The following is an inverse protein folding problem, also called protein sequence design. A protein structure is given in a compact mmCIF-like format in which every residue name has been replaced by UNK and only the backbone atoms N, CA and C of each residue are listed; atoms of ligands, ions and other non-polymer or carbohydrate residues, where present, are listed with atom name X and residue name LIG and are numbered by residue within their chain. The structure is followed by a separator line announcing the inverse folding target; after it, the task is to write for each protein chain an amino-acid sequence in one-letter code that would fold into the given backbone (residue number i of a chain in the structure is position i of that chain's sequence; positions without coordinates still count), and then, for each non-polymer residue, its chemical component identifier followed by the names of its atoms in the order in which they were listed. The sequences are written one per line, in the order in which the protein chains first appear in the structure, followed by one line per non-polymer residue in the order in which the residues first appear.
data_IF_941273209395
#
_entry.id   IF_941273209395
#
_cell.length_a   1.000
_cell.length_b   1.000
_cell.length_c   1.000
_cell.angle_alpha   90.00
_cell.angle_beta   90.00
_cell.angle_gamma   90.00
#
_symmetry.space_group_name_H-M   'P 1'
#
loop_
_entity.id
_entity.type
_entity.pdbx_description
1 polymer ?
#
# COMPACT_ATOMS: atom_id res chain seq x y z
N UNK A 1 -1.53 -14.15 7.97
CA UNK A 1 -0.55 -13.67 7.67
C UNK A 1 0.93 -13.49 8.45
N UNK A 2 1.89 -13.80 8.42
CA UNK A 2 2.88 -13.61 9.13
C UNK A 2 3.33 -12.00 8.82
N UNK A 3 4.27 -11.28 9.86
CA UNK A 3 5.00 -10.37 9.93
C UNK A 3 6.12 -10.30 8.50
N UNK A 4 6.31 -11.48 8.49
CA UNK A 4 7.28 -11.52 6.87
C UNK A 4 6.74 -11.22 5.92
N UNK A 5 5.69 -12.02 5.59
CA UNK A 5 4.85 -12.05 4.98
C UNK A 5 3.97 -10.57 4.69
N UNK A 6 3.75 -9.62 5.65
CA UNK A 6 3.58 -8.24 5.18
C UNK A 6 4.84 -7.77 4.77
N UNK A 7 5.58 -7.64 5.21
CA UNK A 7 6.92 -6.98 5.17
C UNK A 7 6.87 -7.15 3.71
N UNK A 8 7.13 -8.33 2.96
CA UNK A 8 7.38 -8.70 1.53
C UNK A 8 6.05 -8.31 0.35
N UNK A 9 5.04 -8.04 0.93
CA UNK A 9 4.23 -7.29 0.19
C UNK A 9 4.34 -5.87 0.24
N UNK A 10 4.52 -5.10 1.03
CA UNK A 10 4.84 -4.00 0.92
C UNK A 10 6.31 -3.58 0.25
N UNK A 11 7.25 -5.36 0.34
CA UNK A 11 8.45 -4.38 -0.19
C UNK A 11 8.67 -4.91 -2.40
N UNK A 12 7.51 -5.95 -2.55
CA UNK A 12 7.05 -5.94 -3.41
C UNK A 12 6.23 -4.71 -3.96
N UNK A 13 5.42 -4.28 -3.58
CA UNK A 13 4.52 -2.88 -3.96
C UNK A 13 5.94 -1.96 -3.79
N UNK A 14 6.55 -1.83 -3.68
CA UNK A 14 7.96 -0.49 -3.37
C UNK A 14 8.36 -1.11 -4.80
N UNK A 15 9.28 -2.12 -4.82
CA UNK A 15 9.84 -2.49 -6.12
C UNK A 15 9.48 -2.82 -7.44
N UNK A 16 8.32 -2.97 -7.45
CA UNK A 16 7.39 -2.75 -8.61
C UNK A 16 7.08 -1.41 -9.33
N UNK A 17 7.23 -0.78 -8.49
CA UNK A 17 6.76 0.79 -8.88
C UNK A 17 8.06 1.49 -8.85
N UNK A 18 9.04 1.41 -8.19
CA UNK A 18 10.92 1.79 -8.14
C UNK A 18 11.02 2.00 -10.00
N UNK A 19 11.08 1.07 -10.78
CA UNK A 19 11.56 1.00 -11.91
C UNK A 19 11.36 2.12 -12.78
N UNK A 20 11.38 3.09 -12.56
CA UNK A 20 10.96 4.40 -13.06
C UNK A 20 11.51 5.69 -12.38
N UNK A 21 12.38 5.89 -12.36
CA UNK A 21 13.73 6.60 -11.58
C UNK A 21 13.40 7.84 -12.22
N UNK A 22 12.38 8.74 -12.71
CA UNK A 22 12.31 9.77 -13.23
C UNK A 22 10.75 10.21 -12.96
N UNK A 23 11.17 11.27 -12.04
CA UNK A 23 10.01 12.35 -10.86
C UNK A 23 8.96 12.14 -11.16
N UNK A 24 8.53 10.63 -10.56
CA UNK A 24 7.17 10.24 -10.14
C UNK A 24 6.18 11.29 -9.66
N UNK A 25 5.56 11.43 -10.98
CA UNK A 25 4.30 12.73 -10.06
C UNK A 25 3.86 12.26 -8.59
N UNK A 26 3.55 13.34 -8.32
CA UNK A 26 2.36 13.66 -6.51
C UNK A 26 1.31 12.08 -6.88
N UNK A 27 0.87 12.04 -7.87
CA UNK A 27 -0.12 11.50 -7.75
C UNK A 27 0.25 9.85 -7.98
N UNK A 28 1.30 9.59 -8.34
CA UNK A 28 2.14 7.90 -8.22
C UNK A 28 2.59 7.89 -6.46
N UNK A 29 3.44 9.26 -5.93
CA UNK A 29 4.08 8.88 -4.43
C UNK A 29 2.35 8.37 -3.88
N UNK A 30 1.98 9.53 -4.00
CA UNK A 30 0.04 9.66 -3.14
C UNK A 30 -0.41 7.83 -3.30
N UNK A 31 0.08 7.20 -3.98
CA UNK A 31 -0.91 5.63 -4.65
C UNK A 31 -0.09 5.02 -3.98
N UNK A 32 1.59 4.90 -4.13
CA UNK A 32 2.36 4.06 -3.43
C UNK A 32 1.92 4.10 -1.63
N UNK A 33 2.03 5.21 -1.22
CA UNK A 33 1.81 5.44 0.21
C UNK A 33 0.25 5.20 0.84
N UNK A 34 -1.09 5.04 -0.20
CA UNK A 34 -2.19 4.52 0.11
C UNK A 34 -1.69 2.94 0.00
N UNK A 35 -1.49 2.37 -0.86
CA UNK A 35 -1.19 1.00 -0.85
C UNK A 35 -0.71 0.44 0.36
N UNK A 36 0.86 1.22 0.81
CA UNK A 36 1.23 0.84 1.96
C UNK A 36 0.60 0.67 3.04
N UNK A 37 -0.47 2.13 3.62
CA UNK A 37 -1.14 1.91 4.58
C UNK A 37 -2.53 1.25 4.59
N UNK A 38 -2.83 0.89 3.58
CA UNK A 38 -3.92 -0.11 3.07
C UNK A 38 -3.22 -1.48 3.94
N UNK A 39 -2.24 -1.97 3.25
CA UNK A 39 -1.34 -3.09 3.65
C UNK A 39 -1.30 -3.07 5.54
N UNK A 40 -1.01 -2.19 6.13
CA UNK A 40 -0.87 -1.83 7.54
C UNK A 40 -1.87 -2.30 8.08
N UNK A 41 -3.27 -1.69 7.62
CA UNK A 41 -4.32 -1.18 8.10
C UNK A 41 -5.21 -2.63 7.93
N UNK A 42 -4.80 -3.41 6.98
CA UNK A 42 -5.87 -4.69 6.89
C UNK A 42 -4.41 -5.50 7.52
N UNK A 43 -3.66 -5.97 8.15
CA UNK A 43 -2.80 -6.97 8.13
C UNK A 43 -2.19 -6.77 9.43
N UNK A 44 -1.76 -5.79 9.98
CA UNK A 44 -0.81 -5.14 11.09
C UNK A 44 -1.83 -4.74 12.24
N UNK A 45 -1.83 -5.44 13.55
CA UNK A 45 -2.35 -4.63 14.71
C UNK A 45 -1.61 -3.46 15.43
N UNK A 46 -2.14 -2.50 16.06
CA UNK A 46 -3.50 -2.87 16.20
C UNK A 46 -4.28 -2.29 15.34
N UNK A 47 -4.03 -2.05 13.88
CA UNK A 47 -4.59 -0.99 12.96
C UNK A 47 -5.82 -2.11 12.72
N UNK A 48 -5.40 -3.56 12.11
CA UNK A 48 -6.44 -4.08 11.44
C UNK A 48 -7.57 -4.89 12.71
N UNK A 49 -7.16 -4.07 14.07
CA UNK A 49 -8.68 -4.41 15.27
C UNK A 49 -9.14 -3.46 15.42
N UNK A 50 -8.61 -2.20 15.03
CA UNK A 50 -9.07 -0.73 15.69
C UNK A 50 -9.51 0.13 14.30
N UNK A 51 -9.17 -0.61 13.34
CA UNK A 51 -9.65 0.35 12.13
C UNK A 51 -10.40 -0.25 11.33
N UNK A 52 -11.65 -0.03 10.84
CA UNK A 52 -12.86 -0.73 10.06
C UNK A 52 -12.20 -1.53 9.11
N UNK A 53 -12.58 -2.84 8.75
CA UNK A 53 -11.88 -3.82 7.90
C UNK A 53 -12.18 -3.64 7.05
N UNK A 54 -13.13 -3.23 5.95
CA UNK A 54 -12.73 -2.29 5.17
C UNK A 54 -11.82 -0.94 4.44
N UNK A 55 -11.58 -0.56 5.31
CA UNK A 55 -10.29 0.73 5.55
C UNK A 55 -9.21 0.31 4.58
N UNK A 56 -8.75 -0.81 5.02
CA UNK A 56 -7.29 -1.28 4.64
C UNK A 56 -7.75 -1.19 2.90
N UNK A 57 -8.34 -2.51 2.64
CA UNK A 57 -9.05 -2.82 0.94
C UNK A 57 -8.94 -1.14 0.58
N UNK A 58 -9.97 -0.20 0.65
CA UNK A 58 -10.20 0.80 0.31
C UNK A 58 -8.57 1.58 -0.12
N UNK A 59 -7.92 1.84 1.07
CA UNK A 59 -6.73 2.00 0.39
C UNK A 59 -6.03 1.55 -0.67
N UNK A 60 -5.78 0.46 -0.73
CA UNK A 60 -5.03 -0.69 -1.48
C UNK A 60 -5.81 -0.26 -2.69
N UNK A 61 -7.10 -0.03 -2.84
CA UNK A 61 -7.79 0.36 -4.12
C UNK A 61 -7.67 1.61 -4.93
N UNK A 62 -7.94 2.88 -3.88
CA UNK A 62 -7.78 3.75 -4.51
C UNK A 62 -5.81 4.06 -5.05
N UNK A 63 -5.46 3.35 -4.25
CA UNK A 63 -3.42 3.53 -4.11
C UNK A 63 -3.37 3.10 -5.75
N UNK A 64 -3.75 1.86 -6.00
CA UNK A 64 -3.60 0.77 -7.15
C UNK A 64 -3.93 1.54 -8.55
N UNK A 65 -5.11 2.30 -7.77
CA UNK A 65 -5.76 3.04 -9.05
C UNK A 65 -5.36 4.29 -9.36
N UNK A 66 -4.38 5.13 -8.46
CA UNK A 66 -3.22 5.83 -8.78
C UNK A 66 -2.04 5.77 -9.47
N UNK A 67 -2.20 4.48 -8.99
CA UNK A 67 -0.74 4.15 -10.23
C UNK A 67 -0.40 3.46 -11.54
N UNK A 68 -1.94 3.29 -11.71
CA UNK A 68 -2.51 2.99 -13.03
C UNK A 68 -2.79 4.06 -13.96
N UNK A 69 -2.86 5.13 -13.67
CA UNK A 69 -3.18 6.55 -14.54
C UNK A 69 -1.39 6.97 -14.94
#
# INVERSE_FOLDING_TARGET
MTTNQVIEEMTQTFTEYNGQTRQTSFTRQTGQVLVAFGILFKHVPPFNETIDENTGETLISIGRKLLSE
#
